data_IF_024734930618
#
_entry.id   IF_024734930618
#
_cell.length_a   1.000
_cell.length_b   1.000
_cell.length_c   1.000
_cell.angle_alpha   90.00
_cell.angle_beta   90.00
_cell.angle_gamma   90.00
#
_symmetry.space_group_name_H-M   'P 1'
#
loop_
_entity.id
_entity.type
_entity.pdbx_description
1 polymer ?
#
# COMPACT_ATOMS: atom_id res chain seq x y z
N UNK A 1 -4.69 -6.59 15.86
CA UNK A 1 -5.32 -5.48 15.24
C UNK A 1 -4.13 -5.37 13.71
N UNK A 2 -4.83 -5.59 12.56
CA UNK A 2 -4.27 -5.76 11.67
C UNK A 2 -3.80 -4.31 10.97
N UNK A 3 -2.84 -3.62 10.80
CA UNK A 3 -2.71 -2.17 10.33
C UNK A 3 -1.82 -2.69 8.81
N UNK A 4 -2.69 -2.09 7.72
CA UNK A 4 -1.66 -1.86 5.77
C UNK A 4 -1.83 -0.26 5.29
N UNK A 5 -1.21 0.08 5.52
CA UNK A 5 -0.45 1.16 5.09
C UNK A 5 0.06 1.43 3.73
N UNK A 6 -0.80 1.96 2.50
CA UNK A 6 -0.55 2.29 1.32
C UNK A 6 0.20 3.69 1.19
N UNK A 7 1.59 3.31 0.60
CA UNK A 7 2.74 4.19 0.36
C UNK A 7 2.31 5.29 -1.36
N UNK A 8 2.82 6.10 -1.12
CA UNK A 8 2.39 7.44 -1.70
C UNK A 8 2.50 9.22 -1.64
N UNK A 9 2.58 10.01 -2.76
CA UNK A 9 2.85 11.28 -2.44
C UNK A 9 1.34 12.01 -2.10
N UNK A 10 1.11 13.32 -1.52
CA UNK A 10 -0.04 13.82 -1.08
C UNK A 10 -0.52 14.59 -2.46
N UNK A 11 -1.48 15.01 -2.91
CA UNK A 11 -1.31 15.88 -3.97
C UNK A 11 -2.32 15.66 -5.34
N UNK A 12 -2.83 15.68 -5.97
CA UNK A 12 -3.48 15.71 -7.55
C UNK A 12 -2.58 15.05 -8.42
N UNK A 13 -1.70 15.67 -8.19
CA UNK A 13 -0.35 15.84 -9.27
C UNK A 13 0.34 14.33 -8.94
N UNK A 14 0.26 13.65 -8.46
CA UNK A 14 0.94 12.34 -7.86
C UNK A 14 -0.29 11.12 -7.71
N UNK A 15 -1.34 11.39 -8.13
CA UNK A 15 -2.54 10.92 -7.62
C UNK A 15 -2.42 9.32 -9.06
N UNK A 16 -1.67 9.35 -10.06
CA UNK A 16 -1.79 8.44 -11.31
C UNK A 16 -0.49 8.02 -11.36
N UNK A 17 0.80 8.33 -10.31
CA UNK A 17 1.97 8.08 -10.62
C UNK A 17 2.29 6.78 -10.12
N UNK A 18 3.80 6.10 -10.44
CA UNK A 18 3.69 4.73 -10.06
C UNK A 18 4.14 4.66 -8.42
N UNK A 19 4.43 5.42 -7.91
CA UNK A 19 4.59 5.92 -6.67
C UNK A 19 3.40 5.72 -5.71
N UNK A 20 2.12 5.82 -6.11
CA UNK A 20 0.98 6.28 -5.87
C UNK A 20 0.24 4.77 -5.77
N UNK A 21 0.74 4.23 -6.34
CA UNK A 21 -0.24 2.62 -6.29
C UNK A 21 -0.35 1.89 -4.83
N UNK A 22 0.28 2.40 -3.66
CA UNK A 22 -0.11 1.90 -2.08
C UNK A 22 -0.88 2.25 -1.89
N UNK A 23 -1.53 3.62 -2.27
CA UNK A 23 -2.47 4.35 -1.54
C UNK A 23 -3.95 4.13 -2.76
N UNK A 24 -3.68 3.61 -4.44
CA UNK A 24 -4.64 3.18 -4.87
C UNK A 24 -5.08 1.73 -4.31
N UNK A 25 -3.96 0.56 -3.77
CA UNK A 25 -4.36 -0.94 -3.24
C UNK A 25 -5.11 -0.50 -2.18
N UNK A 26 -4.73 0.70 -1.28
CA UNK A 26 -5.56 0.73 0.24
C UNK A 26 -7.32 1.52 0.10
N UNK A 27 -7.14 2.39 -1.06
CA UNK A 27 -8.59 2.91 -1.70
C UNK A 27 -9.61 1.27 -2.36
N UNK A 28 -9.12 0.94 -3.01
CA UNK A 28 -9.55 -0.66 -3.91
C UNK A 28 -10.09 -1.28 -2.54
N UNK A 29 -9.19 -1.82 -1.17
CA UNK A 29 -9.57 -2.70 -0.37
C UNK A 29 -10.95 -2.06 0.40
N UNK A 30 -10.69 -0.68 0.64
CA UNK A 30 -12.10 -0.12 1.48
C UNK A 30 -13.34 -0.48 0.48
N UNK A 31 -12.93 -0.08 -0.61
CA UNK A 31 -14.38 -0.52 -1.97
C UNK A 31 -14.58 -1.94 -1.18
N UNK A 32 -14.08 -2.82 -1.38
CA UNK A 32 -14.32 -4.07 -1.48
C UNK A 32 -15.02 -4.38 0.33
N UNK A 33 -13.93 -3.92 1.00
CA UNK A 33 -14.28 -4.40 2.61
C UNK A 33 -16.15 -3.40 2.94
N UNK A 34 -16.43 -2.24 2.08
CA UNK A 34 -17.37 -1.59 2.15
C UNK A 34 -18.90 -2.21 1.28
N UNK A 35 -18.51 -3.21 0.14
CA UNK A 35 -19.19 -3.96 -0.28
C UNK A 35 -19.30 -5.04 0.51
N UNK A 36 -18.33 -5.87 1.21
CA UNK A 36 -18.61 -7.29 1.72
C UNK A 36 -19.67 -6.76 2.99
N UNK A 37 -19.71 -5.96 3.67
CA UNK A 37 -20.58 -5.48 5.04
C UNK A 37 -21.87 -4.60 4.35
N UNK A 38 -21.93 -4.11 3.35
CA UNK A 38 -23.44 -4.18 3.07
C UNK A 38 -24.52 -5.20 2.32
N UNK A 39 -23.18 -6.19 1.97
CA UNK A 39 -23.84 -7.73 1.64
C UNK A 39 -24.15 -8.27 2.80
N UNK A 40 -23.46 -8.34 3.70
CA UNK A 40 -23.75 -9.51 4.67
C UNK A 40 -25.26 -8.76 5.80
N UNK A 41 -25.04 -7.88 5.53
CA UNK A 41 -25.96 -6.61 7.06
C UNK A 41 -27.58 -5.69 5.72
N UNK A 42 -28.03 -6.86 4.77
CA UNK A 42 -29.12 -6.59 4.16
C UNK A 42 -30.09 -5.12 4.60
N UNK A 43 -30.15 -5.29 6.06
CA UNK A 43 -31.18 -4.35 7.24
C UNK A 43 -30.69 -3.20 8.27
N UNK A 44 -29.83 -3.10 8.28
CA UNK A 44 -29.56 -1.64 9.03
C UNK A 44 -28.15 -0.61 8.42
N UNK A 45 -28.54 0.26 8.42
CA UNK A 45 -27.43 2.03 8.70
C UNK A 45 -26.01 0.87 9.02
N UNK A 46 -25.19 0.30 7.88
CA UNK A 46 -23.71 0.29 8.31
C UNK A 46 -23.00 1.14 8.07
N UNK A 47 -22.32 2.12 9.05
CA UNK A 47 -21.30 3.38 8.77
C UNK A 47 -20.61 3.04 7.60
N UNK A 48 -20.36 3.94 6.89
CA UNK A 48 -19.57 4.32 5.61
C UNK A 48 -17.93 3.96 6.36
N UNK A 49 -17.53 3.17 5.24
CA UNK A 49 -15.50 3.24 5.77
C UNK A 49 -15.70 4.30 4.33
N UNK A 50 -15.00 5.55 5.06
CA UNK A 50 -14.43 6.55 4.92
C UNK A 50 -13.42 6.63 5.35
N UNK A 51 -12.33 7.34 4.50
CA UNK A 51 -11.05 8.15 5.02
C UNK A 51 -11.22 9.15 5.89
N UNK A 52 -10.77 8.89 7.11
CA UNK A 52 -10.62 10.56 8.26
C UNK A 52 -9.23 10.78 8.06
N UNK A 53 -9.14 12.11 8.08
CA UNK A 53 -7.74 12.58 8.06
C UNK A 53 -7.68 12.59 9.43
N UNK A 54 -6.60 12.01 10.08
CA UNK A 54 -5.89 12.35 11.10
C UNK A 54 -4.50 13.33 11.40
N UNK A 55 -4.66 14.52 11.93
CA UNK A 55 -4.30 15.32 12.29
C UNK A 55 -2.95 15.03 13.31
N UNK A 56 -3.19 13.90 14.08
CA UNK A 56 -2.21 13.26 14.65
C UNK A 56 -1.07 12.62 14.36
N UNK A 57 -1.31 11.98 13.02
CA UNK A 57 -0.45 11.32 12.12
C UNK A 57 -0.41 11.91 11.24
N UNK A 58 -0.79 13.08 10.52
CA UNK A 58 -1.03 13.36 9.57
C UNK A 58 -1.01 12.11 8.31
N UNK A 59 -2.22 11.77 8.53
CA UNK A 59 -2.77 10.59 7.70
C UNK A 59 -4.26 10.15 7.12
N UNK A 60 -4.69 9.35 6.05
CA UNK A 60 -6.08 9.71 6.00
C UNK A 60 -6.43 7.98 6.54
N UNK A 61 -7.17 7.99 7.47
CA UNK A 61 -7.22 6.48 8.26
C UNK A 61 -8.71 6.15 7.68
N UNK A 62 -9.07 4.73 7.60
CA UNK A 62 -10.41 3.98 7.83
C UNK A 62 -9.87 2.96 9.14
N UNK A 63 -10.65 3.13 10.07
CA UNK A 63 -10.34 2.34 12.03
C UNK A 63 -11.32 1.50 11.72
N UNK A 64 -11.21 0.37 12.00
CA UNK A 64 -12.22 -0.67 12.57
C UNK A 64 -11.97 -1.25 14.29
N UNK A 65 -12.68 -2.13 14.78
CA UNK A 65 -12.44 -2.58 15.44
C UNK A 65 -10.71 -4.01 15.56
N UNK A 66 -11.08 -4.08 13.70
CA UNK A 66 -10.12 -5.15 13.32
C UNK A 66 -8.60 -5.06 12.75
N UNK A 67 -8.97 -3.46 12.16
CA UNK A 67 -7.87 -3.19 11.13
C UNK A 67 -7.69 -1.69 10.98
N UNK A 68 -6.50 -0.87 10.77
CA UNK A 68 -6.40 0.09 10.43
C UNK A 68 -5.98 0.22 8.79
N UNK A 69 -6.31 0.73 8.37
CA UNK A 69 -6.43 1.16 6.85
C UNK A 69 -5.49 2.51 6.80
N UNK A 70 -4.10 2.96 6.13
CA UNK A 70 -3.84 4.27 6.14
C UNK A 70 -3.09 4.58 5.21
N UNK A 71 -3.64 6.12 4.81
CA UNK A 71 -2.46 6.61 3.93
C UNK A 71 -1.86 8.00 4.30
N UNK A 72 -0.38 7.44 4.62
CA UNK A 72 0.23 8.92 4.88
C UNK A 72 0.09 10.38 4.24
N UNK A 73 -0.25 11.43 4.65
CA UNK A 73 0.08 12.50 3.77
C UNK A 73 0.71 12.88 4.21
N UNK A 74 2.43 12.72 4.17
CA UNK A 74 3.63 12.92 3.76
C UNK A 74 4.30 12.65 3.00
N UNK A 75 5.42 13.86 2.44
CA UNK A 75 6.34 12.80 1.16
C UNK A 75 6.49 11.59 1.75
N UNK A 76 6.98 10.79 0.45
CA UNK A 76 7.22 9.48 0.32
C UNK A 76 8.60 9.30 1.25
N UNK A 77 9.88 10.62 1.40
CA UNK A 77 11.00 10.39 2.31
C UNK A 77 10.59 10.47 3.59
N UNK A 78 9.22 10.71 3.98
CA UNK A 78 9.17 11.09 5.49
C UNK A 78 8.02 10.15 5.94
N UNK A 79 7.20 9.24 5.02
CA UNK A 79 5.93 7.76 5.38
C UNK A 79 6.88 7.33 6.84
N UNK A 80 7.81 7.27 6.89
CA UNK A 80 8.15 6.31 8.61
C UNK A 80 7.36 7.52 9.33
N UNK A 81 7.60 8.58 9.44
CA UNK A 81 7.00 9.92 10.71
C UNK A 81 5.35 8.70 10.99
N UNK A 82 4.50 8.89 9.97
CA UNK A 82 3.18 8.33 10.19
C UNK A 82 3.48 7.14 10.62
N UNK A 83 3.72 6.40 9.84
CA UNK A 83 3.57 4.76 10.17
C UNK A 83 4.32 4.50 12.02
N UNK A 84 5.56 4.93 12.22
CA UNK A 84 6.12 4.87 13.37
C UNK A 84 5.02 5.40 15.00
N UNK A 85 4.66 7.12 14.58
CA UNK A 85 3.09 6.88 14.84
C UNK A 85 1.80 6.26 15.23
N UNK A 86 1.38 5.86 14.55
CA UNK A 86 0.80 4.59 14.56
C UNK A 86 1.28 3.47 14.95
N UNK A 87 1.69 2.86 14.79
CA UNK A 87 2.56 1.43 15.42
C UNK A 87 2.35 1.80 16.68
N UNK A 88 3.25 3.07 17.23
CA UNK A 88 3.45 3.43 18.75
C UNK A 88 2.06 3.64 19.96
N UNK A 89 1.20 4.22 18.99
CA UNK A 89 -0.07 4.94 19.37
C UNK A 89 -0.90 3.74 20.08
N UNK A 90 -1.41 2.74 18.73
CA UNK A 90 -1.84 1.37 18.68
C UNK A 90 -1.54 0.64 19.52
N UNK A 91 -0.03 0.23 19.73
CA UNK A 91 0.73 -0.91 20.24
C UNK A 91 0.67 -1.87 18.79
N UNK A 92 0.62 -1.50 18.07
CA UNK A 92 0.54 -2.76 16.74
C UNK A 92 2.05 -3.18 16.97
N UNK A 93 2.01 -4.74 17.20
CA UNK A 93 3.13 -5.61 16.75
C UNK A 93 3.16 -5.74 15.48
N UNK A 94 5.19 -5.88 14.61
CA UNK A 94 5.33 -5.43 13.18
C UNK A 94 4.78 -6.47 12.55
N UNK A 95 4.55 -7.84 12.90
CA UNK A 95 3.88 -9.32 12.20
C UNK A 95 2.32 -8.58 12.03
N UNK A 96 1.62 -7.62 12.51
CA UNK A 96 0.49 -7.38 12.32
C UNK A 96 0.56 -5.62 11.01
N UNK A 97 2.31 -5.38 10.51
CA UNK A 97 1.94 -4.14 10.00
C UNK A 97 2.32 -4.98 8.05
N UNK A 98 1.46 -4.15 7.25
CA UNK A 98 1.44 -4.21 6.06
C UNK A 98 2.19 -3.01 5.62
N UNK A 99 2.86 -3.10 4.53
CA UNK A 99 2.86 -2.12 3.62
C UNK A 99 3.21 -1.78 2.45
N UNK A 100 2.50 -1.99 1.76
CA UNK A 100 1.97 -1.50 0.21
C UNK A 100 2.75 -0.34 -0.40
N UNK A 101 3.40 -0.94 -1.35
CA UNK A 101 4.11 0.19 -2.36
C UNK A 101 4.59 -0.21 -3.45
N UNK A 102 5.42 0.61 -4.39
CA UNK A 102 5.87 0.07 -5.83
C UNK A 102 7.24 -0.25 -5.42
N UNK A 103 7.22 -1.03 -6.78
CA UNK A 103 8.84 -2.20 -6.72
C UNK A 103 9.44 -2.23 -8.09
N UNK A 104 10.48 -1.58 -8.33
CA UNK A 104 11.24 -1.36 -10.00
C UNK A 104 11.64 -3.02 -9.70
N UNK A 105 12.17 -3.57 -8.67
CA UNK A 105 12.69 -5.17 -9.14
C UNK A 105 12.05 -6.15 -9.47
N UNK A 106 10.25 -5.43 -10.00
CA UNK A 106 9.22 -6.20 -10.10
C UNK A 106 8.43 -5.61 -11.76
N UNK A 107 8.50 -7.04 -12.40
CA UNK A 107 8.04 -6.49 -13.33
C UNK A 107 6.08 -5.94 -13.45
N UNK A 108 5.98 -4.81 -14.25
CA UNK A 108 4.45 -4.84 -14.33
C UNK A 108 3.59 -5.92 -14.42
N UNK A 109 2.06 -5.95 -13.59
CA UNK A 109 1.65 -7.07 -13.86
C UNK A 109 1.72 -7.99 -12.79
N UNK A 110 2.88 -8.14 -12.32
CA UNK A 110 3.01 -9.00 -10.96
C UNK A 110 3.23 -7.93 -9.51
N UNK A 111 2.84 -9.07 -8.13
CA UNK A 111 2.98 -8.42 -7.17
C UNK A 111 3.53 -9.64 -6.31
N UNK A 112 4.17 -9.08 -4.78
CA UNK A 112 4.43 -9.97 -4.30
C UNK A 112 4.04 -9.74 -2.23
N UNK A 113 3.37 -10.62 -1.73
CA UNK A 113 3.37 -10.23 -0.28
C UNK A 113 4.25 -11.37 0.58
N UNK A 114 6.21 -10.52 1.02
CA UNK A 114 7.17 -10.87 1.65
C UNK A 114 7.07 -10.51 3.26
N UNK A 115 7.45 -11.23 4.03
CA UNK A 115 7.43 -10.68 5.38
C UNK A 115 9.57 -10.22 5.50
N UNK A 116 9.77 -9.30 5.40
CA UNK A 116 11.27 -9.01 5.72
C UNK A 116 11.67 -8.64 4.76
N UNK A 117 11.46 -8.62 3.54
CA UNK A 117 11.82 -8.49 1.70
C UNK A 117 11.51 -7.56 0.82
N UNK A 118 12.19 -6.25 1.06
CA UNK A 118 11.43 -5.23 0.45
C UNK A 118 12.37 -5.28 -1.28
N UNK A 119 12.78 -4.11 -1.69
CA UNK A 119 12.95 -3.78 -2.82
C UNK A 119 14.69 -3.34 -2.48
N UNK A 120 15.20 -3.54 -3.75
CA UNK A 120 16.76 -2.95 -3.30
C UNK A 120 16.71 -0.82 -2.72
N UNK A 121 16.07 -0.25 -3.02
CA UNK A 121 15.56 0.72 -2.63
C UNK A 121 14.34 1.38 -3.13
N UNK A 122 13.36 2.13 -1.93
CA UNK A 122 12.68 2.46 -1.55
C UNK A 122 12.51 3.39 -0.58
N UNK A 123 12.41 4.90 -0.88
CA UNK A 123 12.43 6.03 -0.01
C UNK A 123 11.31 6.30 1.26
N UNK A 124 10.47 5.22 0.76
CA UNK A 124 9.56 5.26 2.03
C UNK A 124 9.45 4.38 2.57
N UNK A 125 10.25 2.69 2.12
CA UNK A 125 10.68 1.94 2.99
C UNK A 125 11.93 1.85 3.90
N UNK A 126 13.22 2.91 3.22
CA UNK A 126 13.94 3.48 4.06
C UNK A 126 13.51 4.27 5.39
N UNK A 127 12.63 4.87 5.15
CA UNK A 127 12.00 6.04 5.91
C UNK A 127 11.00 5.13 7.10
N UNK A 128 10.76 4.58 6.97
CA UNK A 128 10.19 3.57 7.72
C UNK A 128 11.21 2.45 8.53
N UNK A 129 11.93 2.19 8.14
CA UNK A 129 12.97 1.42 8.19
C UNK A 129 13.80 2.45 9.41
N UNK A 130 14.13 3.15 9.39
CA UNK A 130 14.78 4.04 9.91
C UNK A 130 14.10 4.31 11.65
N UNK A 131 12.66 4.93 11.33
CA UNK A 131 11.87 5.21 12.25
C UNK A 131 11.65 3.86 12.92
N UNK A 132 10.94 2.48 12.68
CA UNK A 132 11.25 1.44 13.14
C UNK A 132 12.32 0.97 13.92
N UNK A 133 13.47 1.04 13.25
CA UNK A 133 15.15 0.26 13.58
C UNK A 133 14.59 -1.02 13.02
N UNK A 134 13.48 -1.53 12.21
CA UNK A 134 14.10 -3.17 11.66
C UNK A 134 13.39 -2.84 9.92
N UNK A 135 13.56 -3.89 9.56
CA UNK A 135 12.27 -4.42 8.34
C UNK A 135 11.78 -5.69 8.27
N UNK A 136 11.72 -5.67 9.47
CA UNK A 136 10.78 -6.96 10.08
C UNK A 136 9.31 -6.73 9.88
N UNK A 137 8.67 -6.57 8.96
CA UNK A 137 7.06 -6.29 8.60
C UNK A 137 6.80 -6.81 7.57
N UNK A 138 5.72 -7.04 7.01
CA UNK A 138 5.09 -7.40 5.78
C UNK A 138 5.41 -6.47 4.94
N UNK A 139 5.99 -6.59 3.66
CA UNK A 139 6.01 -5.70 2.39
C UNK A 139 4.97 -6.32 1.34
N UNK A 140 4.49 -5.23 0.69
CA UNK A 140 3.34 -6.07 -0.18
C UNK A 140 3.84 -5.16 -1.56
N UNK A 141 4.70 -5.32 -1.84
CA UNK A 141 5.48 -5.26 -3.80
C UNK A 141 4.91 -5.21 -4.50
N UNK A 142 4.07 -4.08 -5.12
CA UNK A 142 3.66 -4.20 -6.58
C UNK A 142 4.70 -3.29 -7.68
N UNK A 143 4.14 -4.66 -8.63
CA UNK A 143 5.50 -4.41 -9.53
C UNK A 143 5.27 -3.01 -10.69
N UNK A 144 6.16 -2.46 -11.02
CA UNK A 144 5.77 -1.00 -11.65
C UNK A 144 7.09 -1.32 -12.76
N UNK A 145 7.61 -1.97 -13.26
CA UNK A 145 9.30 -1.73 -13.83
C UNK A 145 8.75 -2.58 -15.15
N UNK A 146 8.53 -1.36 -16.26
CA UNK A 146 7.76 -1.77 -17.75
C UNK A 146 9.36 -0.96 -18.18
N UNK A 147 9.84 -0.51 -18.20
CA UNK A 147 10.91 -0.32 -18.90
C UNK A 147 11.76 -0.95 -19.72
N UNK A 148 11.78 -0.60 -21.26
CA UNK A 148 13.09 -1.72 -21.96
C UNK A 148 14.63 -1.12 -21.58
N UNK A 149 14.70 -1.97 -21.62
CA UNK A 149 16.40 -2.08 -21.22
C UNK A 149 17.03 -1.47 -22.73
N UNK A 150 16.64 -0.17 -22.61
CA UNK A 150 17.50 0.53 -23.82
C UNK A 150 19.32 1.28 -23.53
N UNK A 151 19.97 -0.12 -23.78
CA UNK A 151 21.43 0.44 -23.83
C UNK A 151 21.85 1.37 -22.15
N UNK A 152 23.20 1.81 -22.23
CA UNK A 152 23.53 2.65 -20.95
C UNK A 152 22.88 3.52 -20.40
N UNK A 153 21.49 4.12 -21.20
CA UNK A 153 21.10 5.33 -20.63
C UNK A 153 19.45 4.86 -20.38
N UNK A 154 19.12 4.16 -19.11
CA UNK A 154 17.61 4.13 -18.80
C UNK A 154 17.45 5.37 -18.45
N UNK A 155 16.06 5.35 -18.20
CA UNK A 155 15.45 6.08 -17.04
C UNK A 155 16.25 5.90 -16.04
N UNK A 156 16.15 6.82 -14.82
CA UNK A 156 16.57 7.15 -13.25
C UNK A 156 15.17 6.37 -12.74
N UNK A 157 15.52 5.39 -11.88
CA UNK A 157 14.13 4.83 -11.07
C UNK A 157 13.23 5.88 -10.51
N UNK A 158 14.01 6.62 -9.87
CA UNK A 158 13.39 8.19 -8.67
C UNK A 158 12.48 8.33 -9.95
N UNK A 159 13.27 8.92 -11.06
CA UNK A 159 12.16 9.64 -12.07
C UNK A 159 11.36 8.63 -12.51
N UNK A 160 11.54 7.50 -13.25
CA UNK A 160 10.29 6.34 -13.54
C UNK A 160 9.18 6.63 -12.20
N UNK A 161 9.51 5.86 -11.64
CA UNK A 161 8.43 5.75 -10.23
C UNK A 161 7.17 7.14 -9.54
N UNK A 162 8.18 8.39 -10.53
CA UNK A 162 7.33 9.36 -10.51
C UNK A 162 6.21 10.11 -11.81
N UNK A 163 6.82 9.15 -12.47
CA UNK A 163 5.83 9.14 -13.75
C UNK A 163 4.37 8.45 -14.00
N UNK A 164 3.81 8.82 -14.65
CA UNK A 164 2.13 7.81 -14.71
C UNK A 164 2.28 7.12 -15.68
N UNK A 165 1.48 5.95 -15.50
CA UNK A 165 1.22 4.89 -16.24
C UNK A 165 0.42 5.53 -17.50
N UNK A 166 0.90 4.76 -18.73
CA UNK A 166 0.21 4.96 -20.15
C UNK A 166 -1.14 4.27 -19.77
N UNK A 167 -1.74 4.52 -21.08
CA UNK A 167 -3.15 3.60 -21.12
C UNK A 167 -3.03 2.29 -20.71
N UNK A 168 -2.04 1.70 -21.51
CA UNK A 168 -1.58 0.03 -21.58
C UNK A 168 -1.27 -0.57 -19.96
N UNK A 169 -0.83 0.17 -19.45
CA UNK A 169 0.03 0.28 -18.13
C UNK A 169 -0.96 0.16 -16.82
N UNK A 170 -2.23 0.83 -17.34
CA UNK A 170 -2.96 1.06 -16.81
C UNK A 170 -3.53 0.41 -16.68
N UNK A 171 -4.15 -0.36 -17.63
CA UNK A 171 -4.66 -1.60 -18.02
C UNK A 171 -5.12 -2.88 -16.76
N UNK A 172 -3.31 -2.94 -16.82
CA UNK A 172 -2.48 -4.07 -16.12
C UNK A 172 -2.25 -3.54 -14.67
N UNK A 173 -2.11 -2.75 -14.51
CA UNK A 173 -2.20 -2.19 -12.69
C UNK A 173 -3.02 -2.42 -12.07
N UNK A 174 -4.49 -1.81 -12.82
CA UNK A 174 -5.46 -1.98 -12.07
C UNK A 174 -5.94 -3.21 -12.08
N UNK A 175 -5.58 -4.40 -12.84
CA UNK A 175 -5.97 -5.86 -12.39
C UNK A 175 -5.02 -6.24 -11.09
N UNK A 176 -3.57 -5.86 -11.29
CA UNK A 176 -2.49 -5.96 -10.57
C UNK A 176 -3.36 -5.46 -8.50
N UNK A 177 -3.83 -4.36 -8.79
CA UNK A 177 -4.49 -3.72 -8.05
C UNK A 177 -5.81 -4.06 -7.30
N UNK A 178 -6.30 -4.71 -8.38
CA UNK A 178 -7.14 -6.18 -7.50
C UNK A 178 -7.23 -6.57 -7.58
N UNK A 179 -6.34 -7.86 -8.00
CA UNK A 179 -5.69 -9.07 -7.19
C UNK A 179 -5.04 -8.79 -5.85
N UNK A 180 -4.37 -8.00 -5.60
CA UNK A 180 -3.58 -7.94 -4.30
C UNK A 180 -4.44 -7.29 -3.00
N UNK A 181 -5.75 -6.11 -3.57
CA UNK A 181 -6.70 -5.89 -2.59
C UNK A 181 -7.54 -6.42 -2.20
N UNK A 182 -7.89 -8.15 -3.03
CA UNK A 182 -8.64 -9.39 -2.68
C UNK A 182 -7.72 -10.17 -1.88
N UNK A 183 -6.79 -9.97 -2.11
CA UNK A 183 -5.71 -10.77 -1.32
C UNK A 183 -5.39 -10.40 0.71
N UNK A 184 -5.35 -9.25 0.40
CA UNK A 184 -5.33 -8.24 1.28
C UNK A 184 -6.75 -8.41 2.22
N UNK A 185 -7.56 -8.44 1.65
CA UNK A 185 -9.35 -8.53 2.12
C UNK A 185 -9.20 -10.33 2.49
N UNK A 186 -9.07 -10.87 2.31
CA UNK A 186 -8.63 -12.68 2.67
C UNK A 186 -7.52 -12.40 4.07
N UNK A 187 -6.62 -11.81 4.17
CA UNK A 187 -5.78 -11.69 5.25
C UNK A 187 -6.54 -11.04 6.46
N UNK A 188 -7.47 -10.09 6.20
CA UNK A 188 -8.20 -9.57 7.24
C UNK A 188 -8.98 -9.86 7.57
N UNK A 189 -9.90 -10.85 6.99
CA UNK A 189 -11.11 -11.63 7.22
C UNK A 189 -10.59 -13.39 7.89
N UNK A 190 -9.11 -12.94 8.03
CA UNK A 190 -8.37 -14.16 8.69
C UNK A 190 -8.27 -15.34 7.97
N UNK A 191 -8.32 -15.55 6.41
CA UNK A 191 -7.88 -16.29 5.36
C UNK A 191 -6.25 -16.52 5.31
N UNK A 192 -5.59 -17.49 5.44
CA UNK A 192 -4.38 -17.88 5.69
C UNK A 192 -3.85 -17.60 3.81
N UNK A 193 -2.83 -17.01 3.87
CA UNK A 193 -2.22 -16.86 2.58
C UNK A 193 -1.97 -18.08 1.84
N UNK A 194 -2.47 -18.44 0.56
CA UNK A 194 -1.66 -19.44 -0.26
C UNK A 194 -0.46 -19.47 -0.11
N UNK A 195 -0.20 -19.87 0.50
CA UNK A 195 1.50 -20.17 -0.13
C UNK A 195 1.73 -20.64 -1.61
N UNK A 196 2.26 -19.40 -2.42
CA UNK A 196 3.10 -19.80 -3.83
C UNK A 196 3.83 -20.57 -3.71
N UNK A 197 3.46 -21.95 -4.18
CA UNK A 197 4.41 -22.76 -4.20
C UNK A 197 5.51 -22.49 -5.35
#
# INVERSE_FOLDING_TARGET
MKVIVGLGNPGEKYSQNRHNVGFRVVEELVKMLQIAESSEHSLTQGSELSFAFSKKFNTEIVQTKKYILAKPQTFMNESGKAVAAICRFYKIKLEDLYIVHDDLDIALGSYKIQHGKGPQVHNGLLSIEERLGTDQFWNVRVGVENREVRGNRGIPGVVYSLQDFNAEEREIIDSVIENVSKELFDILQGQTLQAEV
#
